data_IF_966598556561
#
_entry.id   IF_966598556561
#
_cell.length_a   1.000
_cell.length_b   1.000
_cell.length_c   1.000
_cell.angle_alpha   90.00
_cell.angle_beta   90.00
_cell.angle_gamma   90.00
#
_symmetry.space_group_name_H-M   'P 1'
#
loop_
_entity.id
_entity.type
_entity.pdbx_description
1 polymer ?
#
# COMPACT_ATOMS: atom_id res chain seq x y z
N UNK A 1 27.16 0.30 -6.90
CA UNK A 1 25.66 0.77 -7.21
C UNK A 1 25.62 2.48 -6.15
N UNK A 2 25.14 2.12 -4.92
CA UNK A 2 25.16 3.21 -4.08
C UNK A 2 26.24 4.07 -3.37
N UNK A 3 27.58 3.01 -3.31
CA UNK A 3 28.61 3.67 -3.13
C UNK A 3 29.16 4.48 -4.11
N UNK A 4 28.83 4.15 -5.53
CA UNK A 4 29.63 4.89 -6.76
C UNK A 4 29.06 6.42 -7.07
N UNK A 5 27.65 6.64 -6.25
CA UNK A 5 27.47 7.62 -7.01
C UNK A 5 27.21 8.98 -5.81
N UNK A 6 27.67 9.92 -5.96
CA UNK A 6 27.77 10.73 -4.80
C UNK A 6 26.20 11.70 -4.40
N UNK A 7 26.59 12.05 -2.89
CA UNK A 7 25.01 13.07 -2.69
C UNK A 7 23.47 12.04 -2.21
N UNK A 8 22.90 12.81 -2.04
CA UNK A 8 20.99 12.32 -2.15
C UNK A 8 20.45 11.31 -2.78
N UNK A 9 20.92 10.12 -2.68
CA UNK A 9 19.95 8.99 -3.24
C UNK A 9 18.35 8.64 -2.86
N UNK A 10 17.39 8.24 -4.17
CA UNK A 10 16.06 7.65 -3.33
C UNK A 10 16.39 6.33 -3.95
N UNK A 11 16.17 5.38 -3.20
CA UNK A 11 16.00 4.10 -4.04
C UNK A 11 14.24 3.96 -3.91
N UNK A 12 14.04 3.18 -5.24
CA UNK A 12 12.44 2.85 -5.18
C UNK A 12 12.36 1.80 -5.76
N UNK A 13 11.37 0.86 -4.94
CA UNK A 13 11.23 -0.65 -5.48
C UNK A 13 9.40 -0.62 -5.46
N UNK A 14 9.29 -1.32 -6.13
CA UNK A 14 7.46 -1.74 -6.54
C UNK A 14 7.37 -3.25 -6.62
N UNK A 15 6.55 -3.54 -5.68
CA UNK A 15 5.61 -5.00 -5.38
C UNK A 15 7.15 -5.94 -5.36
N UNK A 16 7.38 -7.08 -6.14
CA UNK A 16 8.45 -7.58 -5.95
C UNK A 16 10.21 -6.90 -5.47
N UNK A 17 10.11 -5.49 -6.50
CA UNK A 17 11.34 -4.79 -5.99
C UNK A 17 11.17 -3.92 -4.73
N UNK A 18 9.92 -4.23 -4.06
CA UNK A 18 10.13 -3.57 -2.80
C UNK A 18 10.53 -4.38 -2.04
N UNK A 19 10.08 -5.97 -1.94
CA UNK A 19 10.54 -6.98 -1.21
C UNK A 19 12.15 -6.99 -1.22
N UNK A 20 12.54 -6.74 -2.18
CA UNK A 20 14.27 -6.59 -2.38
C UNK A 20 14.81 -5.63 -1.28
N UNK A 21 14.06 -4.48 -1.19
CA UNK A 21 14.55 -3.83 -0.54
C UNK A 21 14.91 -3.93 1.20
N UNK A 22 13.84 -4.58 1.71
CA UNK A 22 12.76 -5.19 2.57
C UNK A 22 14.21 -5.91 2.95
N UNK A 23 14.49 -7.21 2.21
CA UNK A 23 15.70 -7.85 2.36
C UNK A 23 16.84 -7.35 2.21
N UNK A 24 17.18 -5.86 1.84
CA UNK A 24 18.37 -5.34 1.66
C UNK A 24 18.50 -4.71 3.26
N UNK A 25 17.53 -3.94 3.27
CA UNK A 25 17.30 -3.43 4.94
C UNK A 25 17.87 -4.07 6.25
N UNK A 26 16.74 -5.50 6.13
CA UNK A 26 17.25 -6.76 6.98
C UNK A 26 18.80 -7.16 6.99
N UNK A 27 18.93 -7.35 6.16
CA UNK A 27 20.81 -8.09 5.62
C UNK A 27 21.72 -7.31 5.34
N UNK A 28 21.77 -5.98 4.85
CA UNK A 28 22.86 -5.20 4.83
C UNK A 28 23.06 -4.21 5.48
N UNK A 29 21.66 -3.71 5.92
CA UNK A 29 21.23 -2.23 6.44
C UNK A 29 21.81 -2.14 7.48
N UNK A 30 21.95 -2.99 8.33
CA UNK A 30 22.68 -3.24 9.77
C UNK A 30 23.91 -2.87 9.72
N UNK A 31 25.02 -3.31 8.79
CA UNK A 31 26.06 -3.91 8.99
C UNK A 31 26.31 -2.60 7.80
N UNK A 32 26.10 -1.79 7.11
CA UNK A 32 26.33 -0.98 5.88
C UNK A 32 26.90 0.47 6.57
N UNK A 33 28.05 0.72 5.61
CA UNK A 33 28.98 2.16 5.67
C UNK A 33 27.82 3.01 4.74
N UNK A 34 27.38 2.77 4.17
CA UNK A 34 26.54 4.08 3.82
C UNK A 34 25.69 5.26 4.87
N UNK A 35 25.98 6.27 4.91
CA UNK A 35 25.40 7.48 5.49
C UNK A 35 23.61 7.21 5.33
N UNK A 36 23.11 6.65 5.98
CA UNK A 36 21.37 6.50 6.18
C UNK A 36 20.69 8.09 5.55
N UNK A 37 21.70 9.72 6.18
CA UNK A 37 20.94 10.68 5.77
C UNK A 37 21.08 10.76 4.50
N UNK A 38 21.87 10.03 3.59
CA UNK A 38 22.17 10.07 2.26
C UNK A 38 21.05 9.67 1.19
N UNK A 39 20.40 8.81 1.86
CA UNK A 39 19.49 7.64 1.49
C UNK A 39 18.51 7.43 2.02
N UNK A 40 17.19 7.54 1.28
CA UNK A 40 16.15 7.22 1.33
C UNK A 40 15.19 5.93 0.53
N UNK A 41 14.39 4.80 1.32
CA UNK A 41 13.74 3.93 0.59
C UNK A 41 12.59 4.66 0.28
N UNK A 42 11.76 4.12 -1.03
CA UNK A 42 10.62 4.17 -1.31
C UNK A 42 10.11 3.14 -2.09
N UNK A 43 9.37 2.52 -0.93
CA UNK A 43 8.71 1.26 -1.10
C UNK A 43 7.06 1.17 -1.79
N UNK A 44 6.57 0.76 -2.58
CA UNK A 44 5.68 0.88 -3.27
C UNK A 44 4.59 -0.67 -3.94
N UNK A 45 3.27 -0.79 -3.10
CA UNK A 45 2.81 -2.14 -3.62
C UNK A 45 3.49 -3.03 -2.77
N UNK A 46 4.33 -2.54 -1.29
CA UNK A 46 4.90 -3.48 -0.28
C UNK A 46 4.03 -4.89 -0.12
N UNK A 47 3.96 -5.98 -0.15
CA UNK A 47 3.28 -7.36 0.34
C UNK A 47 4.23 -7.44 1.88
N UNK A 48 5.32 -7.14 2.27
CA UNK A 48 5.85 -7.26 3.19
C UNK A 48 5.70 -6.07 4.63
N UNK A 49 5.08 -5.39 4.13
CA UNK A 49 5.04 -3.96 4.65
C UNK A 49 3.93 -4.46 5.54
N UNK A 50 4.56 -3.94 7.23
CA UNK A 50 4.05 -4.41 8.46
C UNK A 50 2.70 -4.67 8.51
N UNK A 51 1.85 -3.27 8.88
CA UNK A 51 0.84 -3.42 9.41
C UNK A 51 -0.57 -3.81 8.39
N UNK A 52 -0.66 -4.12 7.28
CA UNK A 52 -1.49 -4.11 6.28
C UNK A 52 -0.59 -5.42 4.64
N UNK A 53 0.56 -5.71 4.69
CA UNK A 53 0.99 -6.23 3.69
C UNK A 53 -0.06 -7.43 3.92
N UNK A 54 0.31 -8.13 3.04
CA UNK A 54 0.04 -9.48 2.52
C UNK A 54 0.84 -10.60 2.98
N UNK A 55 1.80 -10.71 3.24
CA UNK A 55 2.63 -11.42 4.24
C UNK A 55 2.25 -11.43 5.43
N UNK A 56 1.96 -10.12 5.94
CA UNK A 56 1.28 -10.38 7.59
C UNK A 56 0.02 -10.14 8.01
N UNK A 57 -0.85 -9.92 6.83
CA UNK A 57 -2.40 -9.60 6.91
C UNK A 57 -3.16 -10.64 6.17
N UNK A 58 -2.71 -10.55 5.14
CA UNK A 58 -3.35 -11.33 3.83
C UNK A 58 -3.25 -12.84 3.83
N UNK A 59 -1.98 -13.67 4.16
CA UNK A 59 -1.79 -14.40 4.44
C UNK A 59 -1.02 -15.07 3.33
N UNK A 60 -0.17 -14.23 2.61
CA UNK A 60 0.64 -14.58 1.45
C UNK A 60 2.44 -14.56 2.16
N UNK A 61 3.16 -15.23 1.34
CA UNK A 61 4.32 -15.59 1.70
C UNK A 61 5.20 -14.94 0.99
N UNK A 62 6.49 -14.39 1.34
CA UNK A 62 7.21 -13.09 1.42
C UNK A 62 7.91 -14.02 0.59
N UNK A 63 8.82 -13.68 -1.15
CA UNK A 63 9.61 -14.29 -1.99
C UNK A 63 11.15 -14.62 -1.07
N UNK A 64 11.49 -12.95 -0.13
CA UNK A 64 12.64 -13.12 0.10
C UNK A 64 12.81 -13.37 1.99
N UNK A 65 11.88 -14.11 2.40
CA UNK A 65 12.13 -14.95 3.35
C UNK A 65 12.03 -14.25 4.44
N UNK A 66 11.69 -12.80 5.04
CA UNK A 66 11.32 -12.12 5.66
C UNK A 66 10.19 -11.17 5.49
N UNK A 67 9.69 -10.99 6.71
CA UNK A 67 7.98 -10.30 7.07
C UNK A 67 8.85 -8.76 7.50
N UNK A 68 8.92 -7.75 6.79
CA UNK A 68 8.75 -6.36 7.01
C UNK A 68 10.54 -6.03 7.10
N UNK A 69 10.98 -4.83 6.55
CA UNK A 69 11.84 -4.59 7.26
C UNK A 69 11.82 -4.32 8.73
N UNK A 70 13.59 -4.26 9.45
CA UNK A 70 13.73 -3.78 10.26
C UNK A 70 13.25 -2.58 11.07
N UNK A 71 12.05 -2.97 12.56
CA UNK A 71 11.51 -1.68 12.77
C UNK A 71 12.29 -0.86 13.51
N UNK A 72 13.77 -0.98 14.12
CA UNK A 72 15.19 0.16 14.22
C UNK A 72 16.17 0.69 13.24
N UNK A 73 15.47 0.34 11.94
CA UNK A 73 16.15 0.39 10.69
C UNK A 73 16.93 1.92 10.69
N UNK A 74 18.28 2.08 10.50
CA UNK A 74 18.89 3.47 10.61
C UNK A 74 18.65 4.14 9.33
N UNK A 75 17.95 3.47 8.31
CA UNK A 75 17.73 4.13 7.23
C UNK A 75 15.95 4.96 6.98
N UNK A 76 16.02 6.22 6.15
CA UNK A 76 14.54 6.83 6.42
C UNK A 76 13.77 5.69 5.18
N UNK A 77 12.80 5.44 5.33
CA UNK A 77 12.01 4.45 4.44
C UNK A 77 10.53 5.30 4.49
N UNK A 78 10.11 5.44 3.16
CA UNK A 78 8.47 5.66 2.91
C UNK A 78 7.19 3.89 2.51
N UNK A 79 7.01 4.28 2.80
CA UNK A 79 6.04 2.66 2.84
C UNK A 79 4.59 3.48 2.34
N UNK A 80 4.40 3.16 0.75
CA UNK A 80 2.93 3.32 0.15
C UNK A 80 2.46 2.30 -0.13
N UNK A 81 1.28 2.32 -0.08
CA UNK A 81 0.42 1.56 -0.21
C UNK A 81 -0.87 2.07 -0.58
N UNK A 82 -1.49 1.94 -1.93
CA UNK A 82 -2.32 1.94 -2.32
C UNK A 82 -4.27 1.62 -2.16
N UNK A 83 -5.07 2.20 -1.49
CA UNK A 83 -6.35 1.46 -0.73
C UNK A 83 -6.87 0.69 -1.60
N UNK A 84 -6.99 -0.52 -1.23
CA UNK A 84 -7.58 -1.88 -1.53
C UNK A 84 -6.73 -2.81 -2.32
N UNK A 85 -5.03 -1.79 -2.63
CA UNK A 85 -4.33 -3.02 -3.35
C UNK A 85 -4.26 -4.14 -2.28
N UNK A 86 -4.66 -5.67 -2.53
CA UNK A 86 -4.17 -6.51 -1.72
C UNK A 86 -3.44 -6.87 -1.49
N UNK A 87 -2.14 -6.42 -2.06
CA UNK A 87 -0.96 -6.79 -1.68
C UNK A 87 0.21 -5.38 -0.34
N UNK A 88 -0.06 -4.62 -0.81
CA UNK A 88 0.13 -3.64 -0.14
C UNK A 88 -0.95 -3.28 1.33
N UNK A 89 -1.76 -3.53 0.80
CA UNK A 89 -3.47 -3.48 1.64
C UNK A 89 -4.36 -4.26 1.62
N UNK A 90 -3.74 -5.23 2.78
CA UNK A 90 -4.53 -6.37 2.96
C UNK A 90 -5.47 -5.92 3.95
N UNK A 91 -6.94 -6.72 3.83
CA UNK A 91 -7.58 -6.87 4.51
C UNK A 91 -7.06 -7.72 5.99
N UNK A 92 -7.43 -7.27 7.18
CA UNK A 92 -7.00 -8.31 8.25
C UNK A 92 -8.01 -9.61 8.07
N UNK A 93 -6.97 -10.74 8.26
CA UNK A 93 -7.51 -12.15 7.76
C UNK A 93 -8.61 -12.60 8.49
N UNK A 94 -8.70 -11.86 10.17
CA UNK A 94 -9.32 -12.84 11.33
C UNK A 94 -10.59 -10.99 10.90
N UNK A 95 -10.51 -10.60 10.62
CA UNK A 95 -11.70 -9.28 10.80
C UNK A 95 -12.63 -9.27 9.03
N UNK A 96 -12.06 -10.58 8.39
CA UNK A 96 -12.40 -10.51 6.58
C UNK A 96 -14.05 -11.02 6.87
N UNK A 97 -14.71 -9.97 6.34
CA UNK A 97 -16.50 -10.50 5.71
C UNK A 97 -16.40 -10.49 4.59
N UNK A 98 -17.72 -10.68 4.16
CA UNK A 98 -18.01 -10.98 2.88
C UNK A 98 -17.79 -10.06 1.75
N UNK A 99 -18.05 -8.94 2.40
CA UNK A 99 -17.99 -7.47 1.69
C UNK A 99 -16.62 -7.25 1.09
N UNK A 100 -15.69 -7.37 2.37
CA UNK A 100 -14.64 -6.93 1.76
C UNK A 100 -13.89 -8.48 1.07
N UNK A 101 -14.15 -9.27 0.98
CA UNK A 101 -13.93 -10.54 0.28
C UNK A 101 -14.42 -10.31 -0.63
N UNK A 102 -15.29 -9.58 -1.39
CA UNK A 102 -15.76 -9.63 -2.82
C UNK A 102 -15.08 -8.18 -3.18
N UNK A 103 -15.04 -7.01 -2.31
CA UNK A 103 -13.60 -6.41 -2.70
C UNK A 103 -12.75 -6.15 -3.28
N UNK A 104 -11.66 -7.60 -2.46
CA UNK A 104 -10.65 -7.70 -2.67
C UNK A 104 -10.36 -8.38 -3.79
N UNK A 105 -11.21 -9.92 -4.34
CA UNK A 105 -11.68 -10.39 -5.16
C UNK A 105 -11.67 -9.54 -6.66
N UNK A 106 -12.41 -7.98 -6.47
CA UNK A 106 -12.50 -7.30 -7.50
C UNK A 106 -11.20 -6.30 -7.66
N UNK A 107 -10.56 -6.30 -6.60
CA UNK A 107 -9.38 -5.05 -7.01
C UNK A 107 -7.93 -5.86 -7.87
N UNK A 108 -8.32 -7.40 -8.10
CA UNK A 108 -7.60 -8.25 -9.04
C UNK A 108 -7.26 -7.63 -10.79
N UNK A 109 -8.56 -6.73 -11.15
CA UNK A 109 -9.15 -6.91 -12.12
C UNK A 109 -9.64 -5.53 -12.31
N UNK A 110 -10.31 -4.49 -11.12
CA UNK A 110 -10.27 -3.12 -11.54
C UNK A 110 -9.52 -2.31 -10.10
N UNK A 111 -8.88 -1.68 -10.60
CA UNK A 111 -8.91 -0.68 -9.67
C UNK A 111 -7.98 0.74 -10.27
N UNK A 112 -8.90 1.64 -11.02
CA UNK A 112 -8.55 3.27 -11.49
C UNK A 112 -9.38 3.78 -12.46
N UNK A 113 -8.65 5.23 -13.28
CA UNK A 113 -9.22 5.57 -14.41
C UNK A 113 -9.12 4.99 -15.41
N UNK A 114 -9.99 4.03 -15.81
CA UNK A 114 -9.69 3.49 -17.30
C UNK A 114 -9.88 1.56 -17.01
N UNK A 115 -11.30 1.42 -16.14
CA UNK A 115 -11.29 0.21 -15.36
C UNK A 115 -11.31 -0.89 -16.16
N UNK A 116 -10.21 -1.35 -16.11
CA UNK A 116 -9.96 -2.90 -16.46
C UNK A 116 -8.32 -3.04 -16.25
N UNK A 117 -7.79 -2.95 -14.55
CA UNK A 117 -6.41 -3.24 -14.51
C UNK A 117 -6.58 -3.20 -12.81
N UNK A 118 -5.90 -4.08 -12.63
CA UNK A 118 -5.22 -4.31 -10.87
C UNK A 118 -4.87 -3.28 -10.51
N UNK A 119 -5.64 -2.92 -9.53
CA UNK A 119 -4.92 -1.47 -7.82
C UNK A 119 -3.91 -1.86 -7.83
N UNK A 120 -3.02 -2.56 -8.05
CA UNK A 120 -1.77 -3.03 -7.56
C UNK A 120 -0.83 -2.61 -8.60
N UNK A 121 -1.43 -2.39 -9.76
CA UNK A 121 -0.26 -2.33 -10.63
C UNK A 121 -0.26 -0.96 -11.13
N UNK A 122 -1.31 0.19 -10.69
CA UNK A 122 -1.27 1.60 -10.77
C UNK A 122 -1.01 2.43 -9.56
N UNK A 123 -0.26 2.88 -9.11
CA UNK A 123 0.59 4.21 -8.36
C UNK A 123 0.70 5.03 -9.02
N UNK A 124 0.71 5.36 -10.44
CA UNK A 124 1.20 6.38 -10.92
C UNK A 124 0.13 7.79 -10.42
N UNK A 125 -0.56 7.90 -10.05
CA UNK A 125 -1.39 8.97 -9.19
C UNK A 125 -1.27 9.11 -7.62
N UNK A 126 -0.15 8.93 -7.35
CA UNK A 126 -0.19 8.55 -5.38
C UNK A 126 1.23 9.57 -5.07
N UNK A 127 1.06 11.20 -4.71
CA UNK A 127 1.94 11.68 -4.66
C UNK A 127 2.33 11.44 -3.35
N UNK A 128 3.44 11.59 -3.02
CA UNK A 128 4.24 11.08 -2.10
C UNK A 128 3.70 12.24 -0.36
N UNK A 129 3.85 13.49 -0.91
CA UNK A 129 3.13 14.68 -0.04
C UNK A 129 1.71 15.65 -0.39
N UNK A 130 1.11 14.21 -0.85
CA UNK A 130 -0.60 14.90 -1.43
C UNK A 130 -0.92 14.84 0.19
N UNK A 131 -1.38 16.19 0.62
CA UNK A 131 -2.46 16.53 1.90
C UNK A 131 -3.54 15.35 2.17
N UNK A 132 -3.74 14.97 1.18
CA UNK A 132 -5.13 14.33 1.23
C UNK A 132 -4.90 12.28 1.57
N UNK A 133 -3.46 12.10 1.50
CA UNK A 133 -2.84 10.82 2.08
C UNK A 133 -3.25 10.62 3.51
N UNK A 134 -3.34 9.36 3.86
CA UNK A 134 -3.43 9.34 5.54
C UNK A 134 -1.77 8.75 5.55
N UNK A 135 -1.06 9.27 6.81
CA UNK A 135 0.10 9.03 7.34
C UNK A 135 0.50 8.38 8.26
N UNK A 136 1.16 7.49 8.75
CA UNK A 136 1.47 6.71 10.38
C UNK A 136 2.89 6.91 9.93
N UNK A 137 3.72 7.35 11.28
CA UNK A 137 5.09 7.37 11.40
C UNK A 137 5.39 6.57 12.46
N UNK A 138 5.99 5.73 12.39
CA UNK A 138 6.88 4.89 13.39
C UNK A 138 8.22 4.93 13.37
N UNK A 139 9.39 5.37 14.16
CA UNK A 139 10.53 5.48 13.82
C UNK A 139 10.73 6.35 12.37
N UNK A 140 12.12 5.42 11.90
CA UNK A 140 12.62 6.15 10.33
C UNK A 140 11.41 6.05 9.47
N UNK A 141 10.47 5.07 9.58
CA UNK A 141 9.51 4.96 8.88
C UNK A 141 8.55 5.67 8.72
N UNK A 142 7.85 6.25 7.01
CA UNK A 142 6.49 6.54 7.27
C UNK A 142 5.68 6.01 6.19
N UNK A 143 4.51 5.08 6.59
CA UNK A 143 3.61 4.85 5.94
C UNK A 143 2.48 5.44 5.84
N UNK A 144 2.32 5.42 4.22
CA UNK A 144 1.21 6.72 3.63
C UNK A 144 0.08 5.26 3.06
N UNK A 145 -0.91 5.70 3.02
CA UNK A 145 -1.90 4.89 2.00
C UNK A 145 -2.20 6.15 1.75
N UNK A 146 -2.28 6.26 -0.07
CA UNK A 146 -2.40 7.15 -0.87
C UNK A 146 -3.70 7.22 -1.57
N UNK A 147 -3.62 8.57 -2.02
CA UNK A 147 -5.52 9.19 -2.45
C UNK A 147 -5.02 8.92 -3.67
N UNK A 148 -6.16 9.16 -4.83
CA UNK A 148 -7.01 9.13 -4.67
C UNK A 148 -7.22 7.48 -3.98
N UNK A 149 -7.82 7.12 -3.08
CA UNK A 149 -7.66 5.63 -2.84
C UNK A 149 -9.11 4.68 -3.46
N UNK A 150 -9.03 4.90 -4.87
CA UNK A 150 -9.97 4.30 -5.72
C UNK A 150 -11.37 5.09 -6.18
N UNK A 151 -11.61 4.97 -7.32
CA UNK A 151 -12.76 5.06 -7.82
C UNK A 151 -13.51 4.44 -7.49
N UNK A 152 -14.57 4.54 -6.48
CA UNK A 152 -15.15 3.48 -5.42
C UNK A 152 -14.92 2.61 -5.50
N UNK A 153 -15.28 1.59 -4.63
CA UNK A 153 -14.53 0.35 -4.13
C UNK A 153 -14.42 -0.31 -5.02
N UNK A 154 -13.36 -1.47 -5.75
CA UNK A 154 -13.07 -2.31 -6.43
C UNK A 154 -15.00 -2.89 -6.92
N UNK A 155 -15.24 -3.78 -6.29
CA UNK A 155 -16.65 -4.31 -6.14
C UNK A 155 -17.47 -3.81 -6.61
N UNK A 156 -17.43 -2.62 -7.02
CA UNK A 156 -18.62 -1.31 -6.96
C UNK A 156 -18.28 -0.81 -8.26
N UNK A 157 -17.15 -0.62 -8.64
CA UNK A 157 -16.71 -0.07 -9.87
C UNK A 157 -16.91 -1.35 -11.30
N UNK A 158 -16.62 -2.73 -10.84
CA UNK A 158 -17.03 -3.60 -11.89
C UNK A 158 -18.59 -3.43 -12.14
N UNK A 159 -19.44 -2.89 -11.28
CA UNK A 159 -20.89 -3.18 -11.70
C UNK A 159 -21.33 -2.17 -12.81
N UNK A 160 -22.16 -2.67 -14.20
CA UNK A 160 -22.69 -2.42 -14.95
C UNK A 160 -23.46 -1.53 -14.92
N UNK A 161 -23.22 -0.34 -14.21
CA UNK A 161 -24.36 0.65 -13.86
C UNK A 161 -24.53 1.93 -13.64
N UNK A 162 -25.13 2.96 -13.50
CA UNK A 162 -24.96 4.65 -13.86
C UNK A 162 -24.28 4.31 -12.63
N UNK A 163 -23.80 5.98 -12.75
CA UNK A 163 -22.64 6.85 -11.44
C UNK A 163 -23.87 6.86 -9.99
N UNK A 164 -25.05 7.13 -10.32
CA UNK A 164 -25.49 7.20 -9.38
C UNK A 164 -25.47 6.04 -8.11
N UNK A 165 -26.02 4.98 -9.30
CA UNK A 165 -25.90 3.72 -8.48
C UNK A 165 -24.87 3.57 -7.88
N UNK A 166 -23.82 3.67 -8.30
CA UNK A 166 -22.16 3.01 -8.17
C UNK A 166 -21.63 3.71 -6.93
N UNK A 167 -21.77 5.38 -6.77
CA UNK A 167 -22.14 6.14 -5.53
C UNK A 167 -22.73 5.60 -4.06
N UNK A 168 -24.39 5.27 -4.57
CA UNK A 168 -25.23 4.91 -3.37
C UNK A 168 -24.88 3.22 -3.02
N UNK A 169 -24.19 2.11 -3.67
CA UNK A 169 -23.86 1.28 -3.41
C UNK A 169 -22.26 1.52 -3.16
N UNK A 170 -21.79 2.09 -2.91
CA UNK A 170 -20.10 2.47 -2.40
C UNK A 170 -20.39 2.55 -0.50
N UNK A 171 -21.26 4.05 -0.44
CA UNK A 171 -21.86 4.23 0.35
C UNK A 171 -22.24 3.40 1.49
N UNK A 172 -22.96 2.70 0.85
CA UNK A 172 -23.63 1.20 1.75
C UNK A 172 -22.52 0.70 2.36
N UNK A 173 -21.72 -0.26 0.89
CA UNK A 173 -20.55 -1.23 1.29
C UNK A 173 -19.38 -1.05 1.95
N UNK A 174 -18.58 0.54 2.00
CA UNK A 174 -17.53 0.91 2.10
C UNK A 174 -17.64 0.67 3.50
N UNK A 175 -18.28 1.30 4.17
CA UNK A 175 -18.43 0.62 6.12
C UNK A 175 -18.19 -0.72 6.07
N UNK A 176 -18.93 -1.62 5.59
CA UNK A 176 -18.51 -3.22 5.40
C UNK A 176 -17.10 -3.53 5.21
N UNK A 177 -16.65 -2.89 3.70
CA UNK A 177 -15.52 -3.23 3.60
C UNK A 177 -14.77 -2.91 5.01
N UNK A 178 -14.89 -1.61 5.00
CA UNK A 178 -13.38 -0.97 6.28
C UNK A 178 -13.83 -1.83 7.40
N UNK A 179 -14.38 -2.36 8.23
CA UNK A 179 -14.34 -3.35 9.00
C UNK A 179 -13.84 -4.35 9.35
N UNK A 180 -13.09 -4.34 7.74
CA UNK A 180 -12.17 -5.82 7.78
C UNK A 180 -10.71 -5.08 7.44
N UNK A 181 -10.66 -4.24 7.65
CA UNK A 181 -8.78 -3.07 7.82
C UNK A 181 -8.70 -2.34 9.16
N UNK A 182 -7.79 -2.74 9.75
CA UNK A 182 -7.35 -2.22 11.07
C UNK A 182 -5.42 -1.17 10.44
N UNK A 183 -6.16 -0.45 10.01
CA UNK A 183 -4.88 0.69 9.76
C UNK A 183 -4.75 1.52 10.92
N UNK A 184 -3.33 1.67 11.07
CA UNK A 184 -2.67 2.71 12.12
C UNK A 184 -2.75 3.79 11.46
N UNK A 185 -2.51 4.35 10.09
CA UNK A 185 -3.17 5.96 9.62
C UNK A 185 -4.28 6.20 9.48
N UNK A 186 -5.54 5.02 9.33
CA UNK A 186 -6.84 5.17 9.18
C UNK A 186 -6.88 5.36 7.83
N UNK A 187 -8.47 5.28 7.01
CA UNK A 187 -8.79 5.03 6.11
C UNK A 187 -8.49 7.22 5.39
N UNK A 188 -8.27 6.69 3.97
CA UNK A 188 -8.90 7.81 3.51
C UNK A 188 -10.39 8.30 3.12
N UNK A 189 -10.89 9.52 2.82
CA UNK A 189 -12.44 9.33 2.92
C UNK A 189 -12.53 9.06 1.78
N UNK A 190 -13.90 8.57 1.71
CA UNK A 190 -14.54 8.49 0.26
C UNK A 190 -14.65 9.23 -0.70
N UNK A 191 -14.94 9.04 -2.13
CA UNK A 191 -14.75 10.21 -2.82
C UNK A 191 -15.87 10.84 -3.08
N UNK A 192 -15.34 12.04 -3.08
CA UNK A 192 -17.04 13.03 -3.61
C UNK A 192 -17.35 12.88 -4.43
N UNK A 193 -18.18 13.38 -4.46
CA UNK A 193 -19.21 12.98 -5.96
C UNK A 193 -18.52 14.60 -6.31
N UNK A 194 -17.96 14.14 -7.48
CA UNK A 194 -17.51 15.50 -8.53
C UNK A 194 -17.95 15.41 -9.97
#
# INVERSE_FOLDING_TARGET
MLHEIPGRKIVVGHSQGAQVQDDWLRTYGPTSDIDPATVTFVLTGDLESKYNGCANQGGCRADYGGNNFPDDTRYTVKIVARQYDFWADAPNRDLMNDAARRNHSASDSVGGRGEGRPVHNDYSMIGLDDPANKTFVEGNATYILGAPATYYLPMVTQMWTTAARKAEEDARLRPEVEKAYDRPMGSPPAPSDT
#
